data_IF_759401514576
#
_entry.id   IF_759401514576
#
_cell.length_a   1.000
_cell.length_b   1.000
_cell.length_c   1.000
_cell.angle_alpha   90.00
_cell.angle_beta   90.00
_cell.angle_gamma   90.00
#
_symmetry.space_group_name_H-M   'P 1'
#
loop_
_entity.id
_entity.type
_entity.pdbx_description
1 polymer ?
#
# COMPACT_ATOMS: atom_id res chain seq x y z
N UNK A 1 29.58 -31.46 35.63
CA UNK A 1 29.18 -31.64 34.60
C UNK A 1 29.37 -30.25 33.53
N UNK A 2 30.27 -29.56 33.21
CA UNK A 2 29.96 -28.45 32.38
C UNK A 2 29.32 -28.37 30.95
N UNK A 3 27.72 -27.77 31.39
CA UNK A 3 26.77 -27.71 30.34
C UNK A 3 27.53 -26.72 29.00
N UNK A 4 28.24 -27.39 28.49
CA UNK A 4 28.49 -26.48 27.19
C UNK A 4 27.16 -26.06 26.59
N UNK A 5 26.75 -25.13 26.22
CA UNK A 5 25.26 -25.04 25.24
C UNK A 5 26.52 -24.57 24.24
N UNK A 6 26.32 -25.67 22.98
CA UNK A 6 26.46 -25.46 22.32
C UNK A 6 25.22 -24.13 21.33
N UNK A 7 26.15 -23.16 20.83
CA UNK A 7 25.26 -21.99 20.30
C UNK A 7 24.73 -22.98 19.37
N UNK A 8 23.63 -23.45 19.03
CA UNK A 8 23.15 -23.87 17.78
C UNK A 8 23.05 -22.26 16.45
N UNK A 9 24.05 -22.16 15.45
CA UNK A 9 23.55 -21.26 14.89
C UNK A 9 22.56 -21.11 13.87
N UNK A 10 21.94 -22.69 13.57
CA UNK A 10 20.37 -21.91 13.56
C UNK A 10 19.34 -20.82 14.47
N UNK A 11 19.89 -21.36 16.16
CA UNK A 11 18.51 -20.18 16.88
C UNK A 11 19.26 -18.72 16.89
N UNK A 12 20.25 -18.38 16.58
CA UNK A 12 20.98 -17.17 15.86
C UNK A 12 20.28 -16.98 14.77
N UNK A 13 20.08 -17.97 13.20
CA UNK A 13 19.87 -17.20 12.56
C UNK A 13 18.08 -17.01 12.38
N UNK A 14 17.80 -17.76 13.21
CA UNK A 14 16.17 -17.59 13.00
C UNK A 14 16.35 -15.78 14.34
N UNK A 15 16.54 -15.87 15.04
CA UNK A 15 16.33 -14.56 15.87
C UNK A 15 17.01 -13.26 14.81
N UNK A 16 17.82 -13.66 14.29
CA UNK A 16 18.24 -12.69 13.13
C UNK A 16 17.52 -13.05 11.98
N UNK A 17 16.68 -13.76 11.41
CA UNK A 17 15.63 -13.35 10.59
C UNK A 17 14.50 -12.78 10.79
N UNK A 18 13.77 -12.61 12.38
CA UNK A 18 12.69 -12.30 12.69
C UNK A 18 13.01 -10.79 13.05
N UNK A 19 14.41 -10.04 13.58
CA UNK A 19 14.91 -8.88 13.68
C UNK A 19 14.96 -8.24 12.11
N UNK A 20 15.50 -9.06 11.36
CA UNK A 20 15.68 -8.24 9.83
C UNK A 20 13.51 -8.09 9.17
N UNK A 21 13.06 -8.94 9.13
CA UNK A 21 11.52 -8.91 9.03
C UNK A 21 11.27 -7.39 9.87
N UNK A 22 11.00 -7.72 11.27
CA UNK A 22 10.84 -6.34 12.08
C UNK A 22 11.30 -4.87 11.55
N UNK A 23 12.56 -5.28 11.18
CA UNK A 23 13.32 -3.66 10.76
C UNK A 23 12.62 -3.03 9.51
N UNK A 24 12.62 -3.97 8.57
CA UNK A 24 12.44 -4.12 7.40
C UNK A 24 10.88 -3.35 6.94
N UNK A 25 9.91 -3.80 8.13
CA UNK A 25 8.37 -3.95 7.75
C UNK A 25 8.69 -2.43 9.15
N UNK A 26 8.78 -2.01 9.88
CA UNK A 26 8.85 -0.97 10.11
C UNK A 26 9.40 0.55 9.52
N UNK A 27 10.54 -0.01 8.56
CA UNK A 27 10.73 1.14 7.98
C UNK A 27 9.83 1.24 6.72
N UNK A 28 8.85 0.31 6.48
CA UNK A 28 7.88 0.66 5.02
C UNK A 28 6.83 1.91 5.58
N UNK A 29 6.65 2.69 4.81
CA UNK A 29 5.83 3.90 5.31
C UNK A 29 4.66 3.39 4.50
N UNK A 30 4.47 1.99 4.30
CA UNK A 30 2.84 1.69 4.17
C UNK A 30 2.46 0.63 5.40
N UNK A 31 3.55 0.28 6.15
CA UNK A 31 3.12 -0.55 7.43
C UNK A 31 2.30 -0.33 8.79
N UNK A 32 2.03 1.14 8.96
CA UNK A 32 1.14 1.26 9.37
C UNK A 32 -0.39 1.12 9.30
N UNK A 33 -0.73 0.95 7.90
CA UNK A 33 -2.04 0.45 7.04
C UNK A 33 -1.91 -1.01 6.67
N UNK A 34 -1.12 -1.92 7.29
CA UNK A 34 -1.54 -2.99 7.14
C UNK A 34 -1.70 -3.67 8.32
N UNK A 35 -2.12 -4.67 8.20
CA UNK A 35 -3.12 -5.70 9.30
C UNK A 35 -3.78 -6.91 8.34
N UNK A 36 -3.76 -7.82 9.57
CA UNK A 36 -4.74 -8.94 9.26
C UNK A 36 -6.15 -8.93 9.20
N UNK A 37 -6.70 -7.85 9.55
CA UNK A 37 -7.83 -7.83 10.11
C UNK A 37 -8.81 -6.94 8.77
N UNK A 38 -9.85 -7.32 8.41
CA UNK A 38 -11.26 -6.74 7.04
C UNK A 38 -11.20 -5.26 7.22
N UNK A 39 -10.62 -4.42 8.19
CA UNK A 39 -10.53 -2.75 8.29
C UNK A 39 -9.43 -2.74 8.26
N UNK A 40 -8.06 -3.40 7.97
CA UNK A 40 -7.24 -2.74 7.39
C UNK A 40 -7.04 -2.40 5.58
N UNK A 41 -6.47 -1.19 5.68
CA UNK A 41 -6.08 -0.98 4.18
C UNK A 41 -5.36 -1.83 3.27
N UNK A 42 -4.74 -2.58 3.91
CA UNK A 42 -3.50 -3.35 3.58
C UNK A 42 -3.93 -4.78 4.40
N UNK A 43 -4.98 -5.80 3.21
CA UNK A 43 -4.90 -7.39 4.09
C UNK A 43 -3.47 -7.70 4.27
N UNK A 44 -3.15 -8.69 5.28
CA UNK A 44 -1.63 -9.20 5.02
C UNK A 44 -2.50 -10.50 5.76
N UNK A 45 -2.02 -11.21 4.78
CA UNK A 45 -2.45 -13.29 4.98
C UNK A 45 -1.11 -13.90 5.28
N UNK A 46 -0.84 -14.36 6.03
CA UNK A 46 0.42 -15.34 6.46
C UNK A 46 -0.11 -17.11 6.85
N UNK A 47 -1.18 -17.55 6.33
CA UNK A 47 -2.00 -18.95 6.27
C UNK A 47 -0.62 -19.89 5.48
N UNK A 48 -0.36 -19.32 4.48
CA UNK A 48 1.01 -20.40 3.15
C UNK A 48 2.16 -20.59 4.15
N UNK A 49 2.44 -19.87 5.41
CA UNK A 49 3.66 -19.82 6.11
C UNK A 49 3.69 -21.42 7.12
N UNK A 50 2.21 -21.84 7.04
CA UNK A 50 1.76 -23.08 7.95
C UNK A 50 1.92 -24.21 7.03
N UNK A 51 1.19 -24.10 5.89
CA UNK A 51 0.78 -25.21 5.04
C UNK A 51 1.14 -24.51 3.23
N UNK A 52 1.40 -25.41 2.73
CA UNK A 52 2.04 -25.57 1.23
C UNK A 52 0.63 -25.05 0.45
N UNK A 53 0.90 -24.41 -0.27
CA UNK A 53 -0.09 -23.94 -1.48
C UNK A 53 0.90 -22.71 -2.17
N UNK A 54 0.33 -23.12 -3.44
CA UNK A 54 0.81 -21.51 -4.58
C UNK A 54 0.16 -20.13 -4.52
N UNK A 55 -1.14 -19.83 -3.90
CA UNK A 55 -1.89 -19.13 -3.81
C UNK A 55 -2.56 -19.08 -2.13
N UNK A 56 -3.14 -17.85 -2.01
CA UNK A 56 -4.21 -17.67 -1.02
C UNK A 56 -5.34 -16.69 -1.26
N UNK A 57 -6.35 -17.56 -1.43
CA UNK A 57 -8.20 -16.70 -1.86
C UNK A 57 -8.59 -15.72 -0.93
N UNK A 58 -8.60 -14.81 -1.07
CA UNK A 58 -9.04 -13.92 -0.66
C UNK A 58 -10.97 -14.21 -0.61
N UNK A 59 -11.39 -14.17 0.35
CA UNK A 59 -13.28 -14.21 0.10
C UNK A 59 -13.64 -12.41 0.94
N UNK A 60 -14.83 -12.57 -0.41
CA UNK A 60 -15.21 -10.96 0.32
C UNK A 60 -17.07 -11.75 0.23
N UNK A 61 -17.63 -11.54 1.37
CA UNK A 61 -19.40 -11.38 1.41
C UNK A 61 -20.11 -10.12 0.84
N UNK A 62 -20.76 -10.53 -0.01
CA UNK A 62 -21.43 -9.30 -0.42
C UNK A 62 -22.38 -9.02 0.77
N UNK A 63 -22.85 -8.02 0.44
CA UNK A 63 -23.89 -7.13 1.73
C UNK A 63 -25.43 -7.63 0.93
N UNK A 64 -26.10 -8.41 2.19
CA UNK A 64 -27.34 -8.55 2.02
C UNK A 64 -28.27 -7.48 1.35
N UNK A 65 -28.95 -7.52 0.38
CA UNK A 65 -30.28 -6.74 -0.29
C UNK A 65 -31.28 -7.17 0.08
N UNK A 66 -31.54 -8.18 0.70
CA UNK A 66 -33.16 -8.38 0.90
C UNK A 66 -34.10 -7.15 1.84
N UNK A 67 -35.14 -6.64 1.68
CA UNK A 67 -35.56 -5.48 2.83
C UNK A 67 -36.75 -6.36 3.82
N UNK A 68 -36.10 -7.45 3.93
CA UNK A 68 -36.22 -7.86 4.99
C UNK A 68 -38.17 -8.13 5.18
N UNK A 69 -38.50 -8.85 6.40
CA UNK A 69 -39.93 -9.33 6.55
C UNK A 69 -40.40 -8.67 7.65
N UNK A 70 -41.21 -7.63 7.57
CA UNK A 70 -42.24 -7.07 8.90
C UNK A 70 -43.35 -7.82 8.71
N UNK A 71 -43.36 -8.01 10.24
CA UNK A 71 -44.82 -8.58 10.56
C UNK A 71 -44.62 -9.88 11.05
N UNK A 72 -46.27 -10.60 10.57
CA UNK A 72 -46.06 -12.04 11.21
C UNK A 72 -45.91 -13.03 10.18
N UNK A 73 -45.22 -12.44 9.15
CA UNK A 73 -44.98 -12.97 7.44
C UNK A 73 -43.46 -14.00 7.79
N UNK A 74 -43.65 -15.46 7.35
CA UNK A 74 -42.93 -16.23 7.96
C UNK A 74 -41.33 -15.87 6.87
N UNK A 75 -40.41 -15.96 7.76
CA UNK A 75 -39.04 -16.18 7.96
C UNK A 75 -38.64 -17.40 6.39
N UNK A 76 -38.42 -18.25 7.21
CA UNK A 76 -38.18 -19.96 6.10
C UNK A 76 -38.96 -19.40 4.56
N UNK A 77 -38.10 -19.36 4.06
CA UNK A 77 -38.82 -19.38 2.41
C UNK A 77 -38.79 -18.19 1.79
N UNK A 78 -38.18 -16.69 2.29
CA UNK A 78 -37.89 -15.61 1.90
C UNK A 78 -36.39 -15.16 2.78
N UNK A 79 -35.61 -16.67 2.72
CA UNK A 79 -34.20 -16.40 3.37
C UNK A 79 -33.40 -15.80 1.85
N UNK A 80 -32.42 -15.04 2.08
CA UNK A 80 -31.29 -14.42 1.02
C UNK A 80 -29.77 -15.38 1.49
N UNK A 81 -29.65 -15.98 0.27
CA UNK A 81 -28.29 -16.35 0.04
C UNK A 81 -27.02 -15.91 0.09
N UNK A 82 -26.18 -16.28 1.17
CA UNK A 82 -24.82 -15.46 1.23
C UNK A 82 -24.23 -15.87 -0.26
N UNK A 83 -23.78 -14.39 -0.69
CA UNK A 83 -22.79 -14.49 -2.10
C UNK A 83 -21.81 -14.20 -1.54
N UNK A 84 -20.39 -14.86 -1.96
CA UNK A 84 -18.95 -15.01 -1.89
C UNK A 84 -18.56 -14.59 -3.15
N UNK A 85 -17.67 -13.30 -3.03
CA UNK A 85 -16.46 -13.18 -4.26
C UNK A 85 -15.27 -13.62 -3.36
N UNK A 86 -14.90 -14.51 -4.90
CA UNK A 86 -13.14 -15.08 -4.27
C UNK A 86 -12.42 -14.37 -5.07
N UNK A 87 -11.21 -14.06 -4.83
CA UNK A 87 -9.85 -13.64 -5.89
C UNK A 87 -8.51 -14.73 -5.13
N UNK A 88 -7.73 -15.05 -5.99
CA UNK A 88 -6.76 -15.71 -5.79
C UNK A 88 -5.97 -14.90 -5.87
N UNK A 89 -4.94 -14.72 -4.70
CA UNK A 89 -3.75 -14.16 -4.63
C UNK A 89 -2.48 -14.76 -4.75
N UNK A 90 -1.58 -14.84 -5.56
CA UNK A 90 -0.29 -15.77 -5.96
C UNK A 90 0.85 -15.50 -5.41
N UNK A 91 1.33 -16.29 -4.74
CA UNK A 91 2.86 -16.13 -3.96
C UNK A 91 4.27 -16.38 -5.14
N UNK A 92 5.07 -16.05 -5.32
CA UNK A 92 6.42 -15.99 -5.99
C UNK A 92 7.60 -15.68 -4.99
N UNK A 93 9.17 -16.85 -5.09
CA UNK A 93 10.08 -15.77 -4.39
C UNK A 93 10.90 -15.19 -4.80
N UNK A 94 11.09 -14.69 -3.88
CA UNK A 94 11.87 -12.97 -4.43
C UNK A 94 13.05 -13.43 -3.43
N UNK A 95 14.36 -13.20 -3.78
CA UNK A 95 16.13 -13.82 -3.56
C UNK A 95 16.81 -12.53 -4.00
N UNK A 96 17.18 -11.75 -2.94
CA UNK A 96 18.89 -10.83 -3.22
C UNK A 96 19.85 -11.16 -2.00
N UNK A 97 20.97 -11.27 -2.96
CA UNK A 97 22.43 -11.23 -1.90
C UNK A 97 23.51 -10.72 -2.71
N UNK A 98 24.30 -10.43 -1.24
CA UNK A 98 25.42 -9.54 -1.92
C UNK A 98 26.94 -10.42 -1.42
N UNK A 99 27.89 -10.47 -1.76
CA UNK A 99 29.23 -10.86 -1.52
C UNK A 99 30.12 -10.15 -1.06
N UNK A 100 30.98 -10.43 0.02
CA UNK A 100 32.03 -9.86 0.54
C UNK A 100 33.01 -10.35 -0.02
N UNK A 101 34.17 -10.08 -0.67
CA UNK A 101 35.22 -10.25 -1.35
C UNK A 101 36.73 -9.76 -0.42
N UNK A 102 37.15 -10.72 0.14
CA UNK A 102 38.49 -10.46 0.84
C UNK A 102 39.20 -10.78 1.75
N UNK A 103 39.16 -11.50 2.62
CA UNK A 103 39.72 -11.36 4.17
C UNK A 103 40.75 -9.96 4.40
N UNK A 104 41.97 -9.74 3.53
CA UNK A 104 42.22 -8.32 3.64
C UNK A 104 40.97 -7.34 3.91
N UNK A 105 40.25 -7.16 2.81
CA UNK A 105 39.33 -5.95 2.97
C UNK A 105 38.20 -5.86 4.42
N UNK A 106 37.98 -7.40 4.94
CA UNK A 106 37.72 -7.17 6.31
C UNK A 106 38.48 -6.86 7.72
N UNK A 107 39.50 -7.01 7.72
CA UNK A 107 40.59 -7.07 8.78
C UNK A 107 41.36 -5.19 8.09
N UNK A 108 41.04 -4.33 7.29
CA UNK A 108 41.73 -3.28 6.77
C UNK A 108 40.70 -2.17 7.37
N UNK A 109 39.38 -2.40 7.26
CA UNK A 109 38.49 -1.62 7.85
C UNK A 109 38.04 -1.93 9.07
N UNK A 110 38.09 -1.02 9.94
CA UNK A 110 37.87 -1.36 11.37
C UNK A 110 35.88 -1.29 11.85
N UNK A 111 35.33 -1.07 10.46
CA UNK A 111 33.65 -1.07 10.48
C UNK A 111 33.76 -2.51 9.95
N UNK A 112 32.58 -2.84 10.74
CA UNK A 112 32.10 -4.68 10.77
C UNK A 112 30.81 -4.74 9.52
N UNK A 113 31.70 -4.51 8.30
CA UNK A 113 31.22 -4.72 6.88
C UNK A 113 30.06 -6.12 6.84
N UNK A 114 29.55 -6.97 7.34
CA UNK A 114 28.93 -7.46 7.90
C UNK A 114 27.20 -6.81 8.00
N UNK A 115 27.43 -6.27 8.76
CA UNK A 115 26.08 -5.29 9.07
C UNK A 115 25.83 -4.45 8.37
N UNK A 116 26.73 -4.33 7.74
CA UNK A 116 26.77 -2.83 6.57
C UNK A 116 26.22 -3.83 5.49
N UNK A 117 26.32 -4.82 5.13
CA UNK A 117 25.84 -5.98 3.71
C UNK A 117 24.24 -6.48 4.32
N UNK A 118 24.20 -6.74 5.49
CA UNK A 118 22.66 -7.00 6.41
C UNK A 118 21.81 -5.70 5.92
N UNK A 119 22.11 -4.62 6.59
CA UNK A 119 21.29 -2.94 6.64
C UNK A 119 20.85 -2.85 4.80
N UNK A 120 22.03 -3.23 4.03
CA UNK A 120 21.50 -2.78 2.65
C UNK A 120 20.76 -4.03 2.57
N UNK A 121 20.55 -5.31 2.55
CA UNK A 121 19.75 -5.96 2.18
C UNK A 121 18.26 -5.46 2.96
N UNK A 122 18.02 -5.23 3.75
CA UNK A 122 16.70 -4.80 4.91
C UNK A 122 16.59 -3.38 3.94
N UNK A 123 17.71 -2.41 3.52
CA UNK A 123 17.11 -1.30 2.72
C UNK A 123 16.41 -1.64 1.70
N UNK A 124 17.05 -2.04 0.51
CA UNK A 124 16.46 -3.47 -0.59
C UNK A 124 15.35 -4.00 -0.40
N UNK A 125 15.21 -4.54 0.71
CA UNK A 125 13.53 -5.49 0.51
C UNK A 125 12.40 -4.15 1.11
N UNK A 126 12.77 -3.24 2.03
CA UNK A 126 12.01 -2.12 1.88
C UNK A 126 11.71 -1.21 0.93
N UNK A 127 12.07 -1.42 0.18
CA UNK A 127 12.18 -0.48 -1.16
C UNK A 127 11.53 -1.47 -2.20
N UNK A 128 12.11 -3.16 -2.25
CA UNK A 128 10.69 -3.28 -3.39
C UNK A 128 9.90 -3.85 -2.66
N UNK A 129 9.02 -3.80 -1.36
CA UNK A 129 7.72 -3.80 -0.96
C UNK A 129 7.27 -3.10 -1.15
N UNK A 130 7.64 -1.55 -1.04
CA UNK A 130 7.06 -0.34 -1.07
C UNK A 130 6.72 -0.28 -2.64
N UNK A 131 7.57 -0.87 -3.80
CA UNK A 131 7.17 -0.87 -5.10
C UNK A 131 6.28 -1.88 -5.56
N UNK A 132 6.44 -2.77 -5.05
CA UNK A 132 5.47 -4.07 -5.08
C UNK A 132 3.78 -3.62 -4.76
N UNK A 133 3.47 -2.61 -3.84
CA UNK A 133 2.53 -2.51 -2.89
C UNK A 133 2.06 -1.51 -4.01
N UNK A 134 3.08 -0.65 -4.64
CA UNK A 134 2.32 0.93 -5.00
C UNK A 134 1.85 -0.12 -6.90
N UNK A 135 3.14 -0.58 -7.06
CA UNK A 135 2.70 -1.20 -8.05
C UNK A 135 0.94 -1.79 -8.59
N UNK A 136 0.94 -2.56 -7.24
CA UNK A 136 -0.35 -3.49 -7.04
C UNK A 136 -1.69 -2.65 -7.32
N UNK A 137 -1.54 -1.09 -6.11
CA UNK A 137 -2.56 -0.52 -5.86
C UNK A 137 -2.64 0.81 -7.60
N UNK A 138 -1.67 0.30 -8.27
CA UNK A 138 -1.67 1.99 -9.27
C UNK A 138 -2.22 0.96 -10.82
N UNK A 139 -2.06 -0.58 -10.42
CA UNK A 139 -2.26 -1.32 -11.73
C UNK A 139 -3.45 -1.04 -12.46
N UNK A 140 -4.14 -0.51 -13.37
CA UNK A 140 -5.06 -0.45 -14.20
C UNK A 140 -5.72 -1.55 -15.10
N UNK A 141 -4.83 -2.59 -15.40
CA UNK A 141 -5.35 -3.22 -16.34
C UNK A 141 -6.78 -4.55 -16.00
N UNK A 142 -6.92 -4.22 -14.58
CA UNK A 142 -7.73 -5.63 -14.16
C UNK A 142 -9.00 -4.21 -13.14
N UNK A 143 -9.95 -4.57 -13.15
CA UNK A 143 -10.61 -3.86 -11.59
C UNK A 143 -11.57 -2.46 -12.28
N UNK A 144 -10.67 -1.77 -13.61
CA UNK A 144 -11.31 -0.56 -14.10
C UNK A 144 -12.78 -0.27 -14.56
N UNK A 145 -13.35 -0.09 -13.61
CA UNK A 145 -14.93 0.96 -13.51
C UNK A 145 -14.66 1.93 -13.75
N UNK A 146 -16.09 3.22 -14.06
CA UNK A 146 -16.37 3.91 -13.92
C UNK A 146 -16.95 4.50 -12.34
N UNK A 147 -17.14 3.73 -11.60
CA UNK A 147 -16.84 4.12 -10.23
C UNK A 147 -15.68 3.80 -9.21
N UNK A 148 -14.74 3.56 -10.03
CA UNK A 148 -13.69 3.54 -9.37
C UNK A 148 -12.19 4.36 -9.91
N UNK A 149 -13.01 5.41 -10.92
CA UNK A 149 -11.87 5.81 -11.73
C UNK A 149 -11.68 7.15 -11.94
N UNK A 150 -10.88 8.46 -11.33
CA UNK A 150 -11.66 9.83 -11.60
C UNK A 150 -10.29 10.10 -12.57
N UNK A 151 -10.47 11.33 -13.85
CA UNK A 151 -9.25 11.32 -14.76
C UNK A 151 -9.57 12.84 -14.40
N UNK A 152 -9.22 13.75 -13.67
CA UNK A 152 -9.31 15.44 -13.50
C UNK A 152 -10.80 15.17 -12.98
N UNK A 153 -10.77 17.37 -12.87
CA UNK A 153 -11.67 17.78 -11.94
C UNK A 153 -13.22 17.24 -12.00
N UNK A 154 -13.78 16.23 -13.26
CA UNK A 154 -15.20 16.05 -13.70
C UNK A 154 -15.14 14.75 -13.95
N UNK A 155 -16.00 13.82 -13.77
CA UNK A 155 -16.45 12.76 -14.17
C UNK A 155 -16.90 12.37 -15.09
N UNK A 156 -16.88 13.72 -16.36
CA UNK A 156 -17.35 13.83 -17.77
C UNK A 156 -15.82 13.21 -18.33
N UNK A 157 -14.44 13.38 -17.92
CA UNK A 157 -13.60 12.68 -18.80
C UNK A 157 -13.70 11.10 -18.71
N UNK A 158 -14.54 10.36 -17.85
CA UNK A 158 -14.43 8.90 -18.39
C UNK A 158 -14.66 8.66 -19.74
N UNK A 159 -14.03 7.42 -20.02
CA UNK A 159 -13.86 7.34 -21.38
C UNK A 159 -13.93 5.12 -21.11
N UNK A 160 -14.34 4.57 -21.89
CA UNK A 160 -14.50 3.52 -21.85
C UNK A 160 -12.74 3.31 -22.18
N UNK A 161 -12.16 3.81 -22.84
CA UNK A 161 -10.78 3.41 -23.10
C UNK A 161 -9.91 4.29 -21.95
N UNK A 162 -8.51 3.99 -21.80
CA UNK A 162 -7.86 4.25 -20.68
C UNK A 162 -7.10 5.57 -21.09
N UNK A 163 -6.45 5.08 -22.55
CA UNK A 163 -5.88 6.60 -22.82
C UNK A 163 -6.65 7.75 -23.51
N UNK A 164 -7.42 7.14 -23.76
CA UNK A 164 -8.89 8.56 -24.09
C UNK A 164 -9.22 8.81 -22.82
N UNK A 165 -9.34 8.23 -21.60
CA UNK A 165 -9.61 9.34 -20.49
C UNK A 165 -8.46 10.21 -20.14
N UNK A 166 -7.31 9.55 -20.26
CA UNK A 166 -6.27 10.23 -19.77
C UNK A 166 -5.88 11.50 -21.02
N UNK A 167 -5.91 11.34 -22.17
CA UNK A 167 -5.84 12.60 -22.95
C UNK A 167 -6.94 14.00 -23.03
N UNK A 168 -7.69 13.72 -21.63
CA UNK A 168 -8.91 14.96 -21.37
C UNK A 168 -8.29 15.26 -20.15
N UNK A 169 -7.29 15.10 -19.35
CA UNK A 169 -6.45 15.33 -18.41
C UNK A 169 -6.59 16.60 -18.90
N UNK A 170 -6.43 17.97 -18.43
CA UNK A 170 -5.24 19.31 -18.85
C UNK A 170 -4.34 19.68 -17.48
N UNK A 171 -4.00 20.89 -18.24
CA UNK A 171 -2.90 20.91 -17.05
C UNK A 171 -3.57 22.78 -16.31
N UNK A 172 -4.81 22.78 -17.00
CA UNK A 172 -5.28 24.55 -16.38
C UNK A 172 -6.73 24.18 -14.81
N UNK A 173 -6.93 23.18 -15.11
CA UNK A 173 -7.98 22.44 -13.57
C UNK A 173 -7.85 21.40 -13.46
N UNK A 174 -7.23 20.36 -14.26
CA UNK A 174 -7.10 18.84 -13.53
C UNK A 174 -5.99 18.89 -12.63
N UNK A 175 -5.91 19.56 -11.73
CA UNK A 175 -4.84 20.12 -10.69
C UNK A 175 -5.50 18.76 -9.62
N UNK A 176 -4.67 18.91 -8.78
CA UNK A 176 -4.95 17.97 -7.23
C UNK A 176 -5.47 19.12 -6.73
N UNK A 177 -6.32 19.18 -5.97
CA UNK A 177 -7.68 20.47 -5.34
C UNK A 177 -8.67 19.86 -3.92
N UNK A 178 -8.43 20.38 -3.28
CA UNK A 178 -9.51 20.32 -1.81
C UNK A 178 -10.58 19.60 -2.23
N UNK A 179 -11.24 20.46 -3.50
CA UNK A 179 -12.92 19.84 -4.14
C UNK A 179 -12.48 18.33 -4.95
N UNK A 180 -11.14 18.42 -5.79
CA UNK A 180 -11.06 16.99 -5.90
C UNK A 180 -11.05 15.58 -5.34
N UNK A 181 -10.51 15.75 -4.10
CA UNK A 181 -10.46 15.26 -2.89
C UNK A 181 -11.76 14.76 -2.79
N UNK A 182 -12.50 15.78 -2.28
CA UNK A 182 -14.13 15.54 -1.71
C UNK A 182 -14.80 15.04 -2.41
N UNK A 183 -14.84 14.92 -4.26
CA UNK A 183 -15.42 14.65 -5.21
C UNK A 183 -14.84 12.89 -5.00
N UNK A 184 -13.95 12.52 -4.98
CA UNK A 184 -13.03 10.91 -5.06
C UNK A 184 -13.60 10.48 -3.70
N UNK A 185 -13.54 10.88 -2.48
CA UNK A 185 -14.39 10.88 -1.26
C UNK A 185 -15.78 10.42 -1.74
N UNK A 186 -16.51 10.71 -2.23
CA UNK A 186 -18.00 10.75 -2.37
C UNK A 186 -18.35 9.60 -3.62
N UNK A 187 -16.94 9.78 -4.56
CA UNK A 187 -17.13 8.61 -5.35
C UNK A 187 -17.31 7.36 -4.42
N UNK A 188 -16.05 7.62 -3.57
CA UNK A 188 -16.28 6.05 -3.20
C UNK A 188 -16.94 5.48 -2.28
N UNK A 189 -17.92 6.54 -1.67
CA UNK A 189 -19.33 6.25 -0.79
C UNK A 189 -19.97 6.39 -1.18
N UNK A 190 -20.62 6.64 -2.50
CA UNK A 190 -22.03 7.03 -3.41
C UNK A 190 -22.21 6.02 -4.44
N UNK A 191 -20.96 5.68 -5.11
CA UNK A 191 -20.39 5.31 -6.36
C UNK A 191 -20.69 3.60 -6.53
N UNK A 192 -21.00 3.00 -7.44
CA UNK A 192 -21.33 1.36 -7.35
C UNK A 192 -21.81 0.73 -6.44
N UNK A 193 -22.14 -0.50 -7.03
CA UNK A 193 -23.13 -1.53 -6.06
C UNK A 193 -22.61 -1.32 -4.16
N UNK A 194 -21.17 -1.36 -4.35
CA UNK A 194 -20.29 -1.27 -3.23
C UNK A 194 -19.81 -0.26 -2.87
N UNK A 195 -19.84 -0.06 -1.57
CA UNK A 195 -19.12 1.37 -1.04
C UNK A 195 -18.00 1.03 -0.44
N UNK A 196 -16.66 1.62 -1.26
CA UNK A 196 -15.51 1.82 -0.27
C UNK A 196 -15.40 2.04 1.14
N UNK A 197 -15.12 1.04 1.98
CA UNK A 197 -15.13 1.42 3.49
C UNK A 197 -13.88 1.85 4.10
N UNK A 198 -14.16 2.99 4.63
CA UNK A 198 -12.89 4.20 5.12
C UNK A 198 -11.77 2.67 6.10
N UNK A 199 -11.19 2.98 6.56
CA UNK A 199 -9.68 2.50 7.11
C UNK A 199 -9.86 3.18 8.55
N UNK A 200 -9.75 2.17 9.10
CA UNK A 200 -10.48 2.41 10.89
C UNK A 200 -8.90 3.27 11.80
N UNK A 201 -8.99 3.91 11.76
CA UNK A 201 -7.55 4.45 12.98
C UNK A 201 -8.02 4.56 14.38
N UNK A 202 -6.99 4.21 15.29
CA UNK A 202 -7.71 4.10 16.74
C UNK A 202 -6.93 5.64 17.06
N UNK A 203 -7.65 6.20 17.21
CA UNK A 203 -7.02 7.81 18.31
C UNK A 203 -6.54 7.20 19.48
N UNK A 204 -5.58 8.27 19.76
CA UNK A 204 -5.01 7.59 21.34
C UNK A 204 -6.10 8.01 22.91
N UNK A 205 -6.92 8.55 22.07
CA UNK A 205 -8.40 8.20 23.07
C UNK A 205 -9.09 7.11 23.29
N UNK A 206 -8.90 6.15 22.33
CA UNK A 206 -9.21 4.93 22.13
C UNK A 206 -10.96 5.22 21.19
N UNK A 207 -11.41 6.07 20.43
CA UNK A 207 -12.18 6.28 19.86
C UNK A 207 -11.76 5.43 18.08
N UNK A 208 -12.55 5.34 17.53
CA UNK A 208 -12.15 4.81 16.21
C UNK A 208 -12.06 5.73 15.03
N UNK A 209 -11.49 6.40 14.20
CA UNK A 209 -11.59 7.60 13.25
C UNK A 209 -11.57 6.57 11.90
N UNK A 210 -12.73 7.25 11.43
CA UNK A 210 -12.69 6.55 9.70
C UNK A 210 -12.01 7.90 9.20
N UNK A 211 -11.27 7.20 7.93
CA UNK A 211 -10.40 7.67 7.57
C UNK A 211 -10.49 6.96 6.01
N UNK A 212 -9.94 7.72 4.93
CA UNK A 212 -9.62 7.39 3.64
C UNK A 212 -8.00 8.23 3.37
N UNK A 213 -7.07 7.09 2.87
CA UNK A 213 -5.52 7.64 3.08
C UNK A 213 -5.39 7.81 1.56
N UNK A 214 -5.46 9.29 1.08
CA UNK A 214 -4.62 9.61 -0.59
C UNK A 214 -3.36 9.20 -0.53
N UNK A 215 -2.60 8.73 -1.78
CA UNK A 215 -1.44 8.20 -1.75
C UNK A 215 -1.21 9.29 -3.14
N UNK A 216 -0.15 10.43 -3.25
CA UNK A 216 -0.39 11.49 -4.08
C UNK A 216 1.53 11.54 -4.25
N UNK A 217 1.64 11.51 -5.75
CA UNK A 217 2.99 12.37 -5.90
C UNK A 217 3.05 13.45 -5.79
N UNK A 218 4.80 13.85 -5.60
CA UNK A 218 5.21 15.23 -5.34
C UNK A 218 4.29 16.22 -6.04
N UNK A 219 3.95 16.07 -7.58
CA UNK A 219 4.08 17.20 -8.47
C UNK A 219 2.49 17.51 -7.99
N UNK A 220 1.64 16.50 -7.61
CA UNK A 220 0.32 16.61 -7.25
C UNK A 220 0.29 17.31 -5.95
N UNK A 221 0.75 16.84 -4.72
CA UNK A 221 1.26 17.71 -3.79
C UNK A 221 1.24 18.89 -3.65
N UNK A 222 2.43 19.66 -4.70
CA UNK A 222 2.38 20.51 -4.52
C UNK A 222 1.39 21.60 -5.15
N UNK A 223 0.44 21.05 -6.42
CA UNK A 223 -0.71 21.84 -6.46
C UNK A 223 -1.66 22.28 -5.51
N UNK A 224 -1.41 20.96 -4.41
CA UNK A 224 -2.64 21.20 -3.54
C UNK A 224 -1.59 21.98 -2.46
N UNK A 225 -0.78 22.08 -2.08
CA UNK A 225 -0.17 22.77 -0.96
C UNK A 225 -0.73 24.61 -1.54
N UNK A 226 -0.90 24.42 -2.99
CA UNK A 226 -1.11 26.28 -2.92
C UNK A 226 -2.48 26.51 -2.79
N UNK A 227 -3.55 25.19 -2.34
CA UNK A 227 -4.57 25.56 -2.40
C UNK A 227 -5.05 26.13 -0.85
N UNK A 228 -5.52 26.77 -0.84
CA UNK A 228 -5.77 28.29 0.44
C UNK A 228 -6.92 27.45 1.39
N UNK A 229 -7.98 26.88 0.37
CA UNK A 229 -9.00 25.57 1.63
C UNK A 229 -8.14 24.85 2.72
N UNK A 230 -7.05 24.22 1.65
CA UNK A 230 -6.08 23.04 2.40
C UNK A 230 -5.20 23.82 3.19
N UNK A 231 -4.67 25.11 3.03
CA UNK A 231 -3.39 25.54 3.76
C UNK A 231 -4.45 25.67 5.21
N UNK A 232 -5.15 26.83 5.15
CA UNK A 232 -6.36 27.65 6.15
C UNK A 232 -6.71 26.64 7.23
N UNK A 233 -7.35 24.97 6.80
CA UNK A 233 -7.67 23.94 7.77
C UNK A 233 -6.88 23.47 8.87
N UNK A 234 -5.16 23.28 7.54
CA UNK A 234 -4.11 22.78 8.17
C UNK A 234 -3.37 23.95 9.45
N UNK A 235 -3.35 24.89 8.97
CA UNK A 235 -2.74 25.88 9.87
C UNK A 235 -3.68 26.33 11.12
N UNK A 236 -4.57 26.18 10.68
CA UNK A 236 -6.10 26.66 11.65
C UNK A 236 -5.96 25.47 12.82
N UNK A 237 -6.02 24.45 12.84
CA UNK A 237 -6.24 22.82 13.38
C UNK A 237 -5.33 23.41 15.07
N UNK A 238 -6.12 23.23 16.12
CA UNK A 238 -5.41 22.97 17.07
C UNK A 238 -4.11 22.21 18.13
N UNK A 239 -3.94 20.85 16.83
CA UNK A 239 -3.08 20.33 16.76
C UNK A 239 -1.75 20.87 16.98
N UNK A 240 -1.04 20.58 18.46
CA UNK A 240 0.35 21.35 18.66
C UNK A 240 1.40 21.52 17.56
N UNK A 241 1.74 22.44 17.27
CA UNK A 241 2.74 23.32 16.40
C UNK A 241 4.29 21.56 16.61
N UNK A 242 4.43 21.48 17.75
CA UNK A 242 5.73 20.43 17.70
C UNK A 242 5.62 19.35 17.46
N UNK A 243 4.02 18.81 16.88
CA UNK A 243 4.26 17.31 16.55
C UNK A 243 3.25 18.27 14.60
N UNK A 244 3.58 19.36 14.43
CA UNK A 244 3.12 19.96 12.96
C UNK A 244 3.44 19.04 11.94
N UNK A 245 2.74 18.88 10.81
CA UNK A 245 2.75 17.94 9.76
C UNK A 245 3.35 18.50 8.71
N UNK A 246 3.18 20.16 8.78
CA UNK A 246 3.86 21.33 7.82
C UNK A 246 5.25 21.25 7.70
N UNK A 247 5.70 21.25 8.95
CA UNK A 247 7.31 21.87 8.95
C UNK A 247 8.40 20.61 8.78
N UNK A 248 8.04 19.69 9.15
CA UNK A 248 8.80 18.59 10.00
C UNK A 248 9.28 17.85 8.57
N UNK A 249 8.82 17.89 7.17
CA UNK A 249 9.46 17.10 6.29
C UNK A 249 9.06 15.69 6.15
N UNK A 250 7.58 15.64 6.73
CA UNK A 250 6.92 14.13 6.86
C UNK A 250 6.07 14.11 5.68
N UNK A 251 5.95 12.55 5.51
CA UNK A 251 5.18 12.01 3.85
C UNK A 251 4.12 12.58 4.41
N UNK A 252 3.27 12.63 5.51
CA UNK A 252 2.01 12.93 5.59
C UNK A 252 2.20 14.56 5.46
N UNK A 253 0.76 15.25 4.89
CA UNK A 253 0.83 16.03 4.89
C UNK A 253 -0.34 16.96 4.57
N UNK A 254 -1.31 16.18 5.21
CA UNK A 254 -2.23 16.98 6.08
C UNK A 254 -3.81 16.15 5.68
N UNK A 255 -4.75 16.77 6.41
CA UNK A 255 -6.02 16.18 6.26
C UNK A 255 -7.15 17.00 5.57
N UNK A 256 -8.02 16.40 4.82
CA UNK A 256 -8.81 16.82 4.42
C UNK A 256 -10.02 15.86 4.26
N UNK A 257 -11.59 16.43 4.59
CA UNK A 257 -12.83 15.92 4.71
C UNK A 257 -12.64 14.58 5.23
N UNK A 258 -11.76 13.94 5.92
CA UNK A 258 -11.79 12.70 6.26
C UNK A 258 -10.64 11.84 5.53
N UNK A 259 -9.82 12.50 4.62
CA UNK A 259 -8.70 11.90 3.83
C UNK A 259 -7.28 12.29 4.31
N UNK A 260 -6.96 11.78 4.31
CA UNK A 260 -5.09 11.78 5.04
C UNK A 260 -4.41 11.50 3.70
N UNK A 261 -3.39 12.74 3.88
CA UNK A 261 -3.07 12.81 2.09
C UNK A 261 -1.86 12.48 2.75
N UNK A 262 -0.88 11.59 2.14
CA UNK A 262 0.35 10.78 2.12
C UNK A 262 1.15 11.22 0.71
N UNK A 263 1.74 11.34 0.98
CA UNK A 263 2.88 11.97 -0.21
C UNK A 263 4.08 10.33 -0.46
N UNK A 264 3.93 9.96 -1.93
CA UNK A 264 4.62 8.66 -2.04
C UNK A 264 5.47 9.18 -3.15
N UNK A 265 7.16 9.47 -3.53
CA UNK A 265 7.64 9.96 -4.21
C UNK A 265 7.85 8.91 -5.44
N UNK A 266 7.83 7.46 -5.11
CA UNK A 266 7.41 6.39 -6.36
C UNK A 266 6.04 6.28 -7.03
N UNK A 267 5.26 7.18 -6.23
CA UNK A 267 3.85 7.22 -7.29
C UNK A 267 4.01 7.01 -8.84
N UNK A 268 2.77 6.36 -9.87
CA UNK A 268 3.32 6.80 -11.07
C UNK A 268 3.71 8.41 -11.80
N UNK A 269 4.37 8.78 -12.32
CA UNK A 269 4.28 9.56 -13.36
C UNK A 269 3.83 9.26 -14.89
N UNK A 270 3.15 9.18 -15.25
CA UNK A 270 2.44 9.15 -16.85
C UNK A 270 3.01 10.15 -17.95
N UNK A 271 3.95 9.92 -18.11
CA UNK A 271 4.83 11.04 -19.51
C UNK A 271 3.94 11.12 -20.48
N UNK A 272 3.62 12.01 -20.52
CA UNK A 272 3.21 12.67 -21.84
C UNK A 272 1.28 11.97 -22.42
N UNK A 273 0.93 11.61 -21.31
CA UNK A 273 -0.50 10.65 -21.85
C UNK A 273 -1.42 11.93 -21.15
N UNK A 274 -1.17 13.06 -20.98
CA UNK A 274 -2.67 14.21 -21.00
C UNK A 274 -3.00 14.67 -22.33
N UNK A 275 -3.51 16.13 -21.54
CA UNK A 275 -4.00 17.16 -22.91
C UNK A 275 -2.32 17.91 -23.18
N UNK A 276 -2.37 17.89 -24.72
CA UNK A 276 -1.38 18.37 -25.66
C UNK A 276 0.28 18.25 -24.94
N UNK A 277 -0.13 16.34 -24.79
CA UNK A 277 0.82 15.68 -24.12
C UNK A 277 2.07 16.39 -23.00
N UNK A 278 0.94 16.34 -22.15
CA UNK A 278 1.39 16.65 -20.51
C UNK A 278 1.44 15.72 -19.99
N UNK A 279 2.36 15.55 -18.66
CA UNK A 279 2.35 14.59 -17.82
C UNK A 279 1.37 14.21 -16.50
N UNK A 280 0.70 13.10 -16.41
CA UNK A 280 -0.45 12.88 -15.53
C UNK A 280 0.15 12.13 -14.09
N UNK A 281 -0.10 12.45 -13.28
CA UNK A 281 0.29 11.72 -11.74
C UNK A 281 -1.09 11.34 -11.32
N UNK A 282 -0.31 9.53 -11.32
CA UNK A 282 -1.74 8.82 -10.84
C UNK A 282 -1.77 8.77 -9.50
N UNK A 283 -2.57 9.40 -8.56
CA UNK A 283 -3.00 9.21 -6.95
C UNK A 283 -4.24 8.08 -7.09
N UNK A 284 -3.44 7.65 -5.68
CA UNK A 284 -4.70 6.25 -5.52
C UNK A 284 -5.10 6.98 -3.77
N UNK A 285 -6.92 7.00 -3.96
CA UNK A 285 -7.63 6.87 -2.92
C UNK A 285 -7.50 5.74 -2.46
N UNK A 286 -7.26 5.06 -1.25
CA UNK A 286 -7.35 3.94 -1.06
C UNK A 286 -8.20 3.48 0.90
N UNK A 287 -9.23 2.59 0.65
CA UNK A 287 -10.03 2.64 2.06
C UNK A 287 -9.31 1.20 2.31
N UNK A 288 -10.64 0.43 3.22
CA UNK A 288 -10.27 -0.89 4.09
C UNK A 288 -10.44 -1.55 2.75
N UNK A 289 -9.31 -2.99 2.88
CA UNK A 289 -9.24 -3.99 1.71
C UNK A 289 -8.87 -3.48 0.36
N UNK A 290 -7.69 -2.25 0.31
CA UNK A 290 -7.73 -2.12 -1.20
C UNK A 290 -6.72 -2.73 -2.03
N UNK A 291 -5.56 -3.75 -0.97
CA UNK A 291 -4.99 -4.85 -1.38
C UNK A 291 -4.35 -5.75 -0.59
N UNK A 292 -4.18 -6.78 -0.82
CA UNK A 292 -3.92 -8.15 -0.41
C UNK A 292 -2.08 -8.21 -0.06
N UNK A 293 -1.25 -8.61 0.70
CA UNK A 293 0.06 -9.02 1.27
C UNK A 293 -0.13 -10.44 1.28
N UNK A 294 0.28 -11.57 0.97
CA UNK A 294 0.48 -13.03 0.92
C UNK A 294 1.90 -13.33 1.19
N UNK A 295 1.79 -14.09 2.67
CA UNK A 295 3.08 -14.55 2.84
C UNK A 295 3.13 -16.41 2.64
N UNK A 296 3.90 -16.53 1.87
CA UNK A 296 4.26 -18.27 1.52
C UNK A 296 5.43 -18.44 2.56
N UNK A 297 6.20 -17.79 2.47
CA UNK A 297 7.51 -17.69 3.85
C UNK A 297 7.96 -16.42 4.08
N UNK A 298 8.16 -16.11 5.37
CA UNK A 298 8.81 -14.81 6.34
C UNK A 298 10.18 -14.62 5.29
N UNK A 299 10.54 -13.41 5.47
CA UNK A 299 11.88 -12.90 5.13
C UNK A 299 12.56 -13.36 5.95
N UNK A 300 13.82 -14.23 5.05
CA UNK A 300 14.84 -15.33 6.15
C UNK A 300 16.12 -14.50 5.70
N UNK A 301 17.09 -14.53 6.74
CA UNK A 301 18.26 -14.06 5.87
C UNK A 301 19.21 -15.33 6.44
N UNK A 302 19.93 -15.68 5.61
CA UNK A 302 21.20 -16.21 5.14
C UNK A 302 22.67 -16.33 4.90
N UNK A 303 23.60 -16.71 5.61
CA UNK A 303 24.90 -16.58 5.35
C UNK A 303 25.12 -17.68 5.21
N UNK A 304 26.09 -17.67 4.04
CA UNK A 304 27.01 -18.78 3.40
C UNK A 304 28.77 -18.24 2.96
N UNK A 305 29.52 -18.87 3.94
CA UNK A 305 31.27 -18.99 3.59
C UNK A 305 31.43 -19.49 2.61
N UNK A 306 31.82 -18.97 1.43
CA UNK A 306 32.57 -19.61 -0.31
C UNK A 306 34.16 -20.06 0.06
N UNK A 307 34.55 -20.30 -0.47
CA UNK A 307 36.06 -20.57 -0.95
C UNK A 307 36.59 -20.59 0.36
N UNK A 308 36.39 -21.81 1.51
CA UNK A 308 36.91 -22.09 2.38
C UNK A 308 36.84 -20.49 3.74
N UNK A 309 36.02 -19.63 3.16
CA UNK A 309 35.84 -18.69 3.97
C UNK A 309 36.70 -17.62 4.14
N UNK A 310 37.20 -17.54 2.48
CA UNK A 310 37.92 -16.31 1.61
C UNK A 310 36.73 -15.39 1.42
N UNK A 311 35.65 -15.47 1.00
CA UNK A 311 34.26 -14.79 0.61
C UNK A 311 32.99 -15.70 1.61
N UNK A 312 32.53 -14.43 1.99
CA UNK A 312 31.24 -14.44 2.70
C UNK A 312 29.89 -13.99 2.00
N UNK A 313 29.01 -14.56 1.16
CA UNK A 313 27.57 -14.47 0.72
C UNK A 313 26.32 -14.50 2.23
N UNK A 314 25.74 -13.16 1.90
CA UNK A 314 24.53 -12.96 2.49
C UNK A 314 23.27 -12.62 1.55
N UNK A 315 22.74 -13.36 2.27
CA UNK A 315 20.99 -13.47 1.07
C UNK A 315 19.90 -13.47 2.42
N UNK A 316 19.08 -12.68 1.18
CA UNK A 316 17.22 -12.63 1.54
C UNK A 316 16.73 -13.66 1.27
N UNK A 317 16.10 -14.13 1.58
CA UNK A 317 14.95 -15.20 0.64
C UNK A 317 13.38 -14.67 1.57
N UNK A 318 12.23 -14.52 0.54
CA UNK A 318 10.85 -14.09 0.90
C UNK A 318 10.08 -15.27 -0.03
N UNK A 319 8.79 -15.22 0.30
CA UNK A 319 7.88 -16.10 -0.55
C UNK A 319 6.55 -14.95 -0.43
N UNK A 320 6.47 -14.26 -1.16
CA UNK A 320 5.26 -13.04 -1.30
C UNK A 320 4.75 -12.87 -2.71
N UNK A 321 3.10 -12.54 -2.06
CA UNK A 321 2.42 -11.92 -3.18
C UNK A 321 1.55 -10.58 -2.86
N UNK A 322 1.93 -9.58 -3.55
CA UNK A 322 0.70 -8.30 -3.60
C UNK A 322 0.28 -8.16 -4.83
N UNK A 323 -0.90 -8.14 -4.39
CA UNK A 323 -2.40 -7.99 -5.35
C UNK A 323 -3.04 -7.05 -5.05
N UNK A 324 -3.94 -5.73 -5.74
CA UNK A 324 -4.89 -5.23 -5.13
C UNK A 324 -6.27 -6.33 -5.43
N UNK A 325 -7.17 -5.54 -4.52
CA UNK A 325 -8.45 -6.89 -4.19
C UNK A 325 -9.26 -5.99 -5.63
N UNK A 326 -9.78 -7.13 -6.37
CA UNK A 326 -10.77 -7.15 -7.53
C UNK A 326 -11.76 -7.59 -7.30
N UNK A 327 -13.01 -7.32 -7.19
CA UNK A 327 -14.17 -8.69 -6.60
C UNK A 327 -14.65 -8.14 -8.29
N UNK A 328 -15.31 -9.41 -8.78
CA UNK A 328 -16.37 -9.36 -9.91
C UNK A 328 -15.92 -8.21 -10.77
N UNK A 329 -14.94 -7.77 -11.31
CA UNK A 329 -13.92 -6.92 -12.47
C UNK A 329 -14.08 -5.53 -11.70
N UNK A 330 -14.00 -5.15 -10.48
CA UNK A 330 -14.45 -4.08 -10.09
C UNK A 330 -13.40 -3.50 -8.35
N UNK A 331 -12.25 -2.62 -8.97
CA UNK A 331 -11.57 -2.47 -7.76
C UNK A 331 -12.79 -2.35 -6.40
N UNK A 332 -12.02 -2.97 -5.19
CA UNK A 332 -12.98 -3.14 -4.00
C UNK A 332 -12.43 -1.50 -3.13
N UNK A 333 -12.04 -1.69 -2.79
CA UNK A 333 -11.02 -0.51 -1.56
C UNK A 333 -10.48 0.44 -2.23
N UNK A 334 -10.63 0.85 -3.59
CA UNK A 334 -9.30 1.94 -4.42
C UNK A 334 -10.72 2.99 -4.86
N UNK A 335 -10.00 4.12 -4.91
CA UNK A 335 -10.60 5.00 -6.44
C UNK A 335 -9.41 5.68 -7.05
N UNK A 336 -8.60 4.99 -7.87
CA UNK A 336 -7.81 5.45 -8.86
C UNK A 336 -8.35 7.15 -9.31
N UNK A 337 -7.34 8.10 -9.47
CA UNK A 337 -7.18 9.55 -9.54
C UNK A 337 -6.49 10.16 -10.41
N UNK A 338 -6.37 10.46 -11.65
CA UNK A 338 -5.58 10.96 -12.55
C UNK A 338 -5.16 12.67 -12.88
N UNK A 339 -4.16 13.22 -12.17
CA UNK A 339 -4.54 14.30 -12.19
C UNK A 339 -3.13 15.15 -13.03
N UNK A 340 -3.74 16.45 -13.39
CA UNK A 340 -2.09 16.65 -14.42
C UNK A 340 -0.92 16.74 -13.38
N UNK A 341 0.11 16.98 -14.11
CA UNK A 341 1.21 17.37 -13.06
C UNK A 341 2.68 17.91 -14.28
N UNK A 342 2.14 18.73 -14.05
CA UNK A 342 3.34 19.82 -15.01
C UNK A 342 4.53 19.64 -14.24
N UNK A 343 5.91 19.23 -15.17
CA UNK A 343 7.07 19.61 -14.67
C UNK A 343 7.24 21.10 -14.12
N UNK A 344 8.30 21.64 -13.47
CA UNK A 344 8.38 23.27 -12.65
C UNK A 344 9.00 24.07 -14.50
#
# INVERSE_FOLDING_TARGET
MTHTIESTHGASAQAWSKEVMKEYLNHNPFYNFMGADSNSLIQTNEELTKQAGDAITVQLRSKLTGNGITGAGTLKGNEEGLMFHTQKVEVDTLRHGVVLKGEMSEKRVAFNLRNQARDALVDWACEKMKFDIITALTDTSVGRDRSRYIYGATDANWDNTHATALAKVDTATDKLSTKLISVAKRKAVLSGERRVRPFQIKSKDGKYEEVFVLFAHPYAVRDLMEDVAFREVNTNSSVALADSVFVHGQKLKGMWDGVMIVECDDMPLLTGVGTAGSDVAHCVLAGAQAACVAWGKKTNYKEESDDYGHENGFAIDEIRGVEKLVFNGVDHGVVNVFVSSSED
#
